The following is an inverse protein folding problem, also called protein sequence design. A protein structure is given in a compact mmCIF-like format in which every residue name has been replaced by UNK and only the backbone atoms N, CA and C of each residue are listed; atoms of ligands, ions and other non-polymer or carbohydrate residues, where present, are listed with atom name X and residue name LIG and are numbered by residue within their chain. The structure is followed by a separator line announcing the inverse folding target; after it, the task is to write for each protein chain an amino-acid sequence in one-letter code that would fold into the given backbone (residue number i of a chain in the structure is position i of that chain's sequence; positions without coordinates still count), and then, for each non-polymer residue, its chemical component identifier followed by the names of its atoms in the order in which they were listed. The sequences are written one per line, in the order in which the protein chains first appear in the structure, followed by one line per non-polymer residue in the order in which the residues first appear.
data_IF_897126584318
#
_entry.id   IF_897126584318
#
_cell.length_a   1.000
_cell.length_b   1.000
_cell.length_c   1.000
_cell.angle_alpha   90.00
_cell.angle_beta   90.00
_cell.angle_gamma   90.00
#
_symmetry.space_group_name_H-M   'P 1'
#
loop_
_entity.id
_entity.type
_entity.pdbx_description
1 polymer ?
#
# COMPACT_ATOMS: atom_id res chain seq x y z
N UNK A 1 41.63 -49.32 18.60
CA UNK A 1 42.85 -48.47 18.20
C UNK A 1 41.59 -47.73 18.77
N UNK A 2 41.38 -47.42 20.01
CA UNK A 2 42.41 -46.49 20.85
C UNK A 2 41.66 -45.10 21.05
N UNK A 3 40.28 -44.14 22.08
CA UNK A 3 40.62 -44.06 22.87
C UNK A 3 41.56 -42.22 22.50
N UNK A 4 41.29 -41.00 23.03
CA UNK A 4 40.86 -40.95 24.51
C UNK A 4 39.91 -39.23 24.47
N UNK A 5 38.78 -39.61 25.80
CA UNK A 5 38.27 -38.58 26.42
C UNK A 5 39.23 -37.46 27.14
N UNK A 6 38.44 -36.27 27.00
CA UNK A 6 38.25 -35.47 28.43
C UNK A 6 37.12 -34.82 28.71
N UNK A 7 36.42 -34.52 29.94
CA UNK A 7 35.68 -34.12 30.51
C UNK A 7 36.32 -33.57 32.08
N UNK A 8 35.39 -32.29 31.92
CA UNK A 8 34.87 -31.46 33.23
C UNK A 8 36.01 -31.30 34.54
N UNK A 9 35.84 -30.03 34.36
CA UNK A 9 35.13 -30.07 35.79
C UNK A 9 34.39 -28.77 36.47
N UNK A 10 33.51 -28.41 36.82
CA UNK A 10 33.19 -27.16 37.77
C UNK A 10 33.90 -26.87 39.25
N UNK A 11 33.55 -25.65 39.91
CA UNK A 11 32.32 -25.58 41.29
C UNK A 11 31.35 -24.72 40.60
N UNK A 12 30.42 -23.97 40.93
CA UNK A 12 29.50 -24.39 41.95
C UNK A 12 29.88 -23.02 43.32
N UNK A 13 28.92 -22.45 44.22
CA UNK A 13 27.88 -21.64 43.95
C UNK A 13 27.49 -20.90 45.31
N UNK A 14 26.61 -20.11 45.32
CA UNK A 14 25.68 -19.62 46.09
C UNK A 14 25.34 -18.19 45.65
N UNK A 15 23.61 -18.38 45.75
CA UNK A 15 22.78 -17.88 46.21
C UNK A 15 22.99 -16.61 46.93
N UNK A 16 21.74 -15.41 46.34
CA UNK A 16 20.57 -15.37 47.22
C UNK A 16 19.73 -14.59 46.26
N UNK A 17 18.49 -14.24 46.57
CA UNK A 17 17.24 -13.83 46.31
C UNK A 17 17.25 -12.48 46.12
N UNK A 18 16.28 -12.23 45.22
CA UNK A 18 14.81 -11.57 45.39
C UNK A 18 14.22 -10.75 43.73
N UNK A 19 13.27 -11.25 44.08
CA UNK A 19 11.83 -10.91 43.29
C UNK A 19 11.96 -9.38 42.96
N UNK A 20 10.88 -8.83 41.70
CA UNK A 20 9.65 -7.98 41.36
C UNK A 20 10.99 -6.87 40.84
N UNK A 21 9.74 -6.43 39.54
CA UNK A 21 9.30 -5.85 39.16
C UNK A 21 9.50 -4.22 38.67
N UNK A 22 8.93 -3.91 37.73
CA UNK A 22 8.77 -2.45 37.51
C UNK A 22 9.56 -1.58 36.85
N UNK A 23 9.45 -1.40 35.46
CA UNK A 23 8.83 -0.04 34.38
C UNK A 23 10.58 1.16 34.83
N UNK A 24 10.70 1.98 33.36
CA UNK A 24 10.79 3.06 33.23
C UNK A 24 11.94 3.56 34.27
N UNK A 25 13.08 4.25 33.27
CA UNK A 25 13.22 5.63 33.02
C UNK A 25 14.51 5.40 32.08
N UNK A 26 14.24 7.06 31.39
CA UNK A 26 15.34 7.45 30.32
C UNK A 26 16.40 8.66 31.58
N UNK A 27 17.54 8.53 31.05
CA UNK A 27 18.61 9.45 31.03
C UNK A 27 19.72 9.36 30.78
N UNK A 28 20.57 10.44 30.01
CA UNK A 28 21.84 10.00 29.92
C UNK A 28 22.17 9.70 28.53
N UNK A 29 22.87 10.76 27.71
CA UNK A 29 23.79 11.46 27.56
C UNK A 29 23.43 12.48 26.56
N UNK A 30 23.53 13.95 27.00
CA UNK A 30 24.74 14.71 25.94
C UNK A 30 25.14 16.34 27.05
N UNK A 31 26.42 16.11 27.48
CA UNK A 31 27.06 16.89 27.86
C UNK A 31 27.26 17.66 27.13
N UNK A 32 26.84 18.89 27.14
CA UNK A 32 27.29 20.15 25.82
C UNK A 32 27.93 21.47 27.01
N UNK A 33 29.09 21.44 27.48
CA UNK A 33 30.16 22.81 27.78
C UNK A 33 29.84 23.51 26.91
N UNK A 34 29.35 25.01 28.02
CA UNK A 34 28.79 25.68 27.72
C UNK A 34 29.63 26.91 28.57
N UNK A 35 30.21 28.30 27.89
CA UNK A 35 31.04 28.93 28.21
C UNK A 35 30.25 29.98 28.91
N UNK A 36 30.18 30.86 29.88
CA UNK A 36 29.42 31.57 30.61
C UNK A 36 29.75 33.63 30.20
N UNK A 37 29.91 33.78 28.79
CA UNK A 37 29.63 34.48 28.33
C UNK A 37 28.57 35.33 27.43
N UNK A 38 27.16 34.69 28.00
CA UNK A 38 26.02 35.38 27.41
C UNK A 38 24.77 35.05 27.97
N UNK A 39 24.93 36.29 29.12
CA UNK A 39 23.30 36.22 30.00
C UNK A 39 22.89 37.68 29.54
N UNK A 40 22.28 37.48 28.41
CA UNK A 40 21.12 38.56 27.68
C UNK A 40 20.11 37.37 26.89
N UNK A 41 18.84 38.21 27.26
CA UNK A 41 17.31 37.79 27.06
C UNK A 41 17.07 35.81 27.01
N UNK A 42 17.62 35.53 28.47
CA UNK A 42 16.70 34.34 28.57
C UNK A 42 15.17 34.29 28.51
N UNK A 43 14.86 35.63 29.26
CA UNK A 43 13.27 35.78 29.41
C UNK A 43 12.78 35.54 27.89
N UNK A 44 13.33 36.47 26.83
CA UNK A 44 12.23 36.48 25.62
C UNK A 44 12.81 35.12 25.12
N UNK A 45 13.48 34.24 25.11
CA UNK A 45 13.98 32.87 24.71
C UNK A 45 12.46 31.97 25.41
N UNK A 46 12.30 32.12 26.76
CA UNK A 46 11.53 31.54 27.29
C UNK A 46 10.15 31.64 26.60
N UNK A 47 9.87 33.24 26.07
CA UNK A 47 8.46 33.60 25.93
C UNK A 47 8.29 33.03 24.41
N UNK A 48 9.31 32.96 23.58
CA UNK A 48 9.20 32.47 22.32
C UNK A 48 9.30 31.05 22.27
N UNK A 49 9.24 30.28 23.08
CA UNK A 49 9.42 29.25 23.73
C UNK A 49 8.05 27.87 24.09
N UNK A 50 7.48 28.96 24.76
CA UNK A 50 6.51 28.86 25.62
C UNK A 50 4.96 29.37 24.74
N UNK A 51 5.38 30.35 23.27
CA UNK A 51 4.74 30.61 22.50
C UNK A 51 4.50 29.50 21.45
N UNK A 52 6.11 28.76 21.02
CA UNK A 52 6.05 27.90 20.24
C UNK A 52 5.45 26.17 21.05
N UNK A 53 5.50 26.07 22.03
CA UNK A 53 4.85 25.26 22.93
C UNK A 53 3.23 25.11 23.27
N UNK A 54 2.83 26.65 23.07
CA UNK A 54 1.44 26.60 23.05
C UNK A 54 0.82 26.35 21.59
N UNK A 55 1.10 27.20 20.63
CA UNK A 55 0.57 27.03 19.32
C UNK A 55 1.06 25.42 18.72
N UNK A 56 1.85 24.29 19.20
CA UNK A 56 2.09 23.22 19.17
C UNK A 56 0.99 22.25 20.05
N UNK A 57 0.56 22.78 21.16
CA UNK A 57 -0.68 22.48 22.14
C UNK A 57 -2.33 22.43 21.12
N UNK A 58 -1.96 24.05 20.69
CA UNK A 58 -3.41 23.93 19.79
C UNK A 58 -3.21 23.43 18.65
N UNK A 59 -2.09 23.09 17.95
CA UNK A 59 -2.37 22.24 16.67
C UNK A 59 -2.45 20.75 17.43
N UNK A 60 -2.11 20.31 18.65
CA UNK A 60 -2.19 19.02 19.14
C UNK A 60 -3.64 18.47 19.52
N UNK A 61 -4.71 19.89 20.16
CA UNK A 61 -5.70 20.17 20.17
C UNK A 61 -6.43 19.90 19.08
N UNK A 62 -6.34 20.37 18.20
CA UNK A 62 -6.52 20.39 16.43
C UNK A 62 -6.77 19.20 16.14
N UNK A 63 -5.58 18.43 16.11
CA UNK A 63 -5.16 17.18 15.41
C UNK A 63 -6.37 15.94 16.58
N UNK A 64 -6.51 16.18 17.81
CA UNK A 64 -6.66 15.30 18.34
C UNK A 64 -8.12 15.08 18.33
N UNK A 65 -8.98 16.51 18.01
CA UNK A 65 -10.44 16.65 17.61
C UNK A 65 -10.42 16.17 16.14
N UNK A 66 -9.57 16.20 15.23
CA UNK A 66 -9.60 15.18 13.92
C UNK A 66 -9.08 13.81 13.93
N UNK A 67 -8.10 13.66 14.86
CA UNK A 67 -8.06 12.12 15.11
C UNK A 67 -9.47 11.22 15.77
N UNK A 68 -9.88 11.87 16.44
CA UNK A 68 -11.40 10.99 17.44
C UNK A 68 -12.44 11.50 16.59
N UNK A 69 -12.44 12.30 15.15
CA UNK A 69 -13.28 12.25 14.15
C UNK A 69 -13.16 11.22 12.84
N UNK A 70 -11.27 10.42 13.24
CA UNK A 70 -11.36 9.71 12.25
C UNK A 70 -10.90 8.11 12.92
N UNK A 71 -11.65 7.92 14.27
CA UNK A 71 -11.46 7.05 14.62
C UNK A 71 -12.49 5.72 13.89
N UNK A 72 -12.11 5.68 12.51
CA UNK A 72 -12.63 4.10 11.88
C UNK A 72 -12.28 2.93 12.51
N UNK A 73 -13.22 2.34 13.27
CA UNK A 73 -13.05 1.22 13.71
C UNK A 73 -12.01 0.17 12.76
N UNK A 74 -11.03 0.09 12.74
CA UNK A 74 -10.05 -0.91 12.36
C UNK A 74 -10.77 -2.54 12.58
N UNK A 75 -11.78 -2.78 11.63
CA UNK A 75 -12.11 -4.27 11.43
C UNK A 75 -10.39 -5.46 11.24
N UNK A 76 -10.18 -6.02 12.38
CA UNK A 76 -9.08 -7.26 11.68
C UNK A 76 -9.95 -7.70 11.03
N UNK A 77 -8.86 -8.10 9.76
CA UNK A 77 -9.19 -8.77 8.76
C UNK A 77 -10.01 -10.56 9.04
N UNK A 78 -11.26 -10.29 9.06
CA UNK A 78 -11.70 -11.31 9.10
C UNK A 78 -11.69 -12.20 7.42
N UNK A 79 -12.32 -13.64 7.84
CA UNK A 79 -12.28 -14.53 6.84
C UNK A 79 -13.00 -14.63 5.40
N UNK A 80 -12.33 -15.07 4.58
CA UNK A 80 -12.72 -14.77 3.18
C UNK A 80 -14.63 -14.66 3.06
N UNK A 81 -15.60 -14.38 3.39
CA UNK A 81 -16.35 -14.65 4.03
C UNK A 81 -17.81 -14.82 2.67
N UNK A 82 -17.29 -14.40 1.48
CA UNK A 82 -18.09 -13.85 0.28
C UNK A 82 -17.44 -14.77 -1.15
N UNK A 83 -17.84 -15.90 -1.59
CA UNK A 83 -17.09 -16.17 -2.66
C UNK A 83 -18.60 -16.44 -3.95
N UNK A 84 -18.90 -15.81 -4.77
CA UNK A 84 -20.00 -16.13 -5.61
C UNK A 84 -19.64 -17.11 -6.57
N UNK A 85 -18.70 -17.55 -6.46
CA UNK A 85 -18.18 -19.21 -6.84
C UNK A 85 -17.23 -19.80 -6.93
N UNK A 86 -16.98 -20.62 -6.77
CA UNK A 86 -15.60 -21.82 -6.70
C UNK A 86 -14.56 -21.66 -7.22
N UNK A 87 -13.16 -21.27 -7.14
CA UNK A 87 -12.02 -20.81 -7.59
C UNK A 87 -11.51 -22.70 -8.01
N UNK A 88 -10.76 -22.52 -9.45
CA UNK A 88 -10.16 -23.91 -9.83
C UNK A 88 -9.21 -23.12 -10.85
N UNK A 89 -8.07 -23.93 -10.60
CA UNK A 89 -6.65 -23.40 -11.61
C UNK A 89 -7.06 -23.60 -12.87
N UNK A 90 -6.52 -23.16 -13.96
CA UNK A 90 -7.09 -23.21 -15.43
C UNK A 90 -6.56 -24.70 -15.34
N UNK A 91 -7.39 -25.50 -16.07
CA UNK A 91 -7.12 -26.29 -16.77
C UNK A 91 -8.09 -27.05 -17.90
N UNK A 92 -7.33 -27.11 -18.90
CA UNK A 92 -6.46 -27.33 -19.39
C UNK A 92 -5.88 -25.41 -19.35
N UNK A 93 -4.05 -25.43 -19.10
CA UNK A 93 -3.58 -24.05 -18.51
C UNK A 93 -3.89 -23.28 -20.10
N UNK A 94 -3.98 -21.84 -19.45
CA UNK A 94 -4.43 -20.59 -20.13
C UNK A 94 -3.03 -20.27 -21.78
N UNK A 95 -3.36 -19.87 -22.32
CA UNK A 95 -2.20 -19.97 -23.54
C UNK A 95 -1.78 -18.52 -23.03
N UNK A 96 -1.46 -18.12 -22.24
CA UNK A 96 -1.15 -17.03 -21.67
C UNK A 96 -0.28 -17.00 -20.05
N UNK A 97 0.60 -15.98 -19.82
CA UNK A 97 1.07 -15.70 -18.72
C UNK A 97 0.82 -14.25 -18.55
N UNK A 98 0.32 -14.02 -17.66
CA UNK A 98 -0.63 -12.28 -17.75
C UNK A 98 0.16 -11.66 -16.22
N UNK A 99 0.77 -10.85 -16.47
CA UNK A 99 1.08 -9.78 -15.25
C UNK A 99 0.65 -9.17 -14.88
N UNK A 100 -0.28 -8.96 -13.51
CA UNK A 100 -0.96 -7.69 -12.80
C UNK A 100 -0.04 -7.19 -11.90
N UNK A 101 0.90 -5.94 -12.69
CA UNK A 101 1.18 -5.03 -12.01
C UNK A 101 0.76 -4.24 -11.65
N UNK A 102 1.09 -3.84 -10.63
CA UNK A 102 1.04 -2.31 -9.80
C UNK A 102 1.80 -1.62 -9.04
N UNK A 103 1.65 -0.26 -8.73
CA UNK A 103 2.26 0.37 -7.92
C UNK A 103 1.48 -0.01 -6.37
N UNK A 104 2.42 -0.65 -4.87
CA UNK A 104 1.78 -0.48 -4.10
C UNK A 104 1.14 0.80 -3.15
N UNK A 105 -0.75 0.00 -2.97
CA UNK A 105 -1.47 0.93 -2.95
C UNK A 105 -2.51 1.45 -3.64
N UNK A 106 -2.26 0.95 -4.73
CA UNK A 106 -2.94 1.26 -6.18
C UNK A 106 -4.33 0.23 -6.18
N UNK A 107 -4.65 -0.44 -5.98
CA UNK A 107 -5.97 -1.14 -5.22
C UNK A 107 -5.75 -2.50 -6.00
N UNK A 108 -4.79 -3.53 -5.98
CA UNK A 108 -4.10 -5.00 -6.88
C UNK A 108 -4.73 -6.09 -5.43
N UNK A 109 -5.15 -5.84 -4.35
CA UNK A 109 -5.85 -7.01 -3.43
C UNK A 109 -7.40 -7.03 -3.89
N UNK A 110 -7.80 -5.89 -4.06
CA UNK A 110 -9.43 -5.48 -4.49
C UNK A 110 -9.74 -6.02 -6.18
N UNK A 111 -9.10 -5.53 -6.73
CA UNK A 111 -8.73 -5.87 -8.43
C UNK A 111 -8.98 -7.56 -8.74
N UNK A 112 -7.95 -7.95 -8.07
CA UNK A 112 -8.03 -9.60 -8.06
C UNK A 112 -8.92 -10.12 -7.47
N UNK A 113 -9.35 -9.92 -6.37
CA UNK A 113 -10.97 -10.39 -5.61
C UNK A 113 -11.55 -10.37 -6.79
N UNK A 114 -12.02 -9.11 -7.28
CA UNK A 114 -13.21 -9.32 -8.14
C UNK A 114 -12.83 -10.08 -9.45
N UNK A 115 -11.72 -9.64 -10.44
CA UNK A 115 -11.25 -10.50 -11.39
C UNK A 115 -11.05 -11.70 -11.00
N UNK A 116 -10.63 -12.70 -10.09
CA UNK A 116 -10.93 -13.81 -9.67
C UNK A 116 -12.47 -14.65 -9.68
N UNK A 117 -12.86 -13.78 -8.68
CA UNK A 117 -14.53 -13.95 -8.89
C UNK A 117 -15.28 -14.02 -9.67
N UNK A 118 -14.92 -12.95 -11.08
CA UNK A 118 -15.79 -13.63 -12.39
C UNK A 118 -15.21 -14.38 -13.07
N UNK A 119 -14.16 -15.02 -13.28
CA UNK A 119 -13.42 -15.64 -13.79
C UNK A 119 -13.83 -17.52 -12.95
N UNK A 120 -13.54 -17.32 -12.15
CA UNK A 120 -13.22 -18.62 -11.16
C UNK A 120 -12.21 -19.28 -11.59
N UNK A 121 -10.81 -18.87 -11.77
CA UNK A 121 -9.77 -18.64 -11.95
C UNK A 121 -8.60 -17.53 -10.72
N UNK A 122 -8.09 -18.49 -9.77
CA UNK A 122 -7.59 -17.89 -8.75
C UNK A 122 -6.18 -16.71 -9.92
N UNK A 123 -6.21 -15.62 -9.33
CA UNK A 123 -4.79 -14.35 -9.46
C UNK A 123 -3.94 -15.41 -8.69
N UNK A 124 -2.47 -15.66 -9.16
CA UNK A 124 -1.00 -15.62 -8.72
C UNK A 124 -0.49 -14.35 -8.11
N UNK A 125 0.48 -14.96 -7.25
CA UNK A 125 1.44 -13.48 -7.03
C UNK A 125 2.88 -14.12 -7.03
N UNK A 126 4.09 -13.46 -7.58
CA UNK A 126 5.21 -13.69 -7.05
C UNK A 126 5.53 -13.70 -5.64
N UNK A 127 4.98 -13.26 -4.44
CA UNK A 127 4.94 -13.44 -3.33
C UNK A 127 4.78 -14.46 -2.71
N UNK A 128 4.96 -15.29 -1.27
CA UNK A 128 3.81 -16.93 -1.32
C UNK A 128 3.49 -15.89 0.28
N UNK A 129 2.58 -15.07 0.20
CA UNK A 129 2.11 -14.94 1.33
C UNK A 129 0.81 -15.84 1.25
N UNK A 130 0.53 -16.52 2.33
CA UNK A 130 -0.07 -17.62 2.78
C UNK A 130 -1.35 -16.40 2.83
N UNK A 131 -2.78 -16.86 1.91
CA UNK A 131 -4.37 -16.24 2.11
C UNK A 131 -5.24 -16.99 2.22
N UNK A 132 -6.21 -17.35 2.76
CA UNK A 132 -7.49 -17.66 2.80
C UNK A 132 -8.20 -17.12 1.44
N UNK A 133 -7.94 -16.33 1.02
CA UNK A 133 -8.20 -14.97 -0.04
C UNK A 133 -7.87 -15.37 -1.71
N UNK A 134 -6.56 -15.74 -1.76
CA UNK A 134 -5.93 -15.85 -2.95
C UNK A 134 -5.46 -17.11 -3.20
N UNK A 135 -5.79 -18.15 -3.06
CA UNK A 135 -5.40 -19.65 -3.53
C UNK A 135 -3.90 -19.80 -4.40
N UNK A 136 -3.99 -19.04 -5.03
CA UNK A 136 -3.14 -18.62 -6.34
C UNK A 136 -1.55 -18.03 -5.62
N UNK A 137 -1.54 -17.41 -4.53
CA UNK A 137 -0.37 -17.00 -4.11
C UNK A 137 0.63 -17.62 -4.21
N UNK A 138 1.89 -17.29 -4.91
CA UNK A 138 3.25 -17.87 -5.25
C UNK A 138 3.33 -18.78 -6.52
N UNK A 139 1.79 -18.71 -6.80
CA UNK A 139 1.83 -19.36 -8.71
C UNK A 139 2.18 -18.32 -9.43
N UNK A 140 2.98 -18.53 -10.67
CA UNK A 140 3.45 -17.80 -11.39
C UNK A 140 3.32 -18.97 -12.56
N UNK A 141 2.59 -19.68 -13.27
CA UNK A 141 2.59 -20.12 -14.44
C UNK A 141 0.91 -19.63 -14.84
N UNK A 142 0.80 -20.60 -15.79
CA UNK A 142 -0.44 -20.39 -17.24
C UNK A 142 -1.64 -21.59 -16.35
N UNK A 143 -1.78 -21.64 -14.80
CA UNK A 143 -2.85 -22.02 -14.34
C UNK A 143 -3.50 -21.03 -13.66
N UNK A 144 -2.77 -19.88 -13.59
CA UNK A 144 -3.42 -18.49 -12.70
C UNK A 144 -3.74 -17.56 -13.98
N UNK A 145 -5.38 -16.87 -13.81
CA UNK A 145 -5.44 -15.95 -14.22
C UNK A 145 -4.48 -14.91 -14.69
N UNK A 146 -3.56 -14.38 -13.77
CA UNK A 146 -2.99 -12.98 -13.39
C UNK A 146 -2.10 -13.11 -12.35
N UNK A 147 -0.85 -12.81 -12.56
CA UNK A 147 0.53 -12.84 -11.47
C UNK A 147 0.62 -11.54 -11.11
N UNK A 148 0.10 -11.36 -9.70
CA UNK A 148 0.56 -10.06 -8.90
C UNK A 148 1.98 -9.81 -9.01
N UNK A 149 2.43 -8.55 -8.97
CA UNK A 149 3.39 -8.22 -9.04
C UNK A 149 3.48 -6.40 -8.76
N UNK A 150 4.50 -6.02 -7.75
CA UNK A 150 4.84 -4.96 -7.40
C UNK A 150 6.64 -4.32 -8.19
N UNK A 151 7.24 -5.29 -8.86
CA UNK A 151 8.35 -5.10 -9.08
C UNK A 151 8.15 -4.61 -10.68
N UNK A 152 9.83 -4.02 -10.92
CA UNK A 152 10.07 -3.97 -12.21
C UNK A 152 9.64 -4.56 -13.68
N UNK A 153 9.67 -4.94 -14.12
CA UNK A 153 9.18 -5.48 -15.51
C UNK A 153 10.72 -6.36 -15.87
N UNK A 154 11.47 -6.02 -15.94
CA UNK A 154 12.89 -6.51 -16.20
C UNK A 154 13.75 -7.83 -15.23
N UNK A 155 12.67 -7.83 -13.91
CA UNK A 155 12.67 -9.37 -13.22
C UNK A 155 12.43 -10.44 -13.73
N UNK A 156 11.37 -9.79 -14.94
CA UNK A 156 10.41 -11.36 -15.42
C UNK A 156 10.72 -11.02 -17.03
N UNK A 157 10.39 -12.36 -17.26
CA UNK A 157 11.36 -12.76 -18.76
C UNK A 157 9.81 -13.61 -19.60
N UNK A 158 9.15 -14.05 -18.47
CA UNK A 158 8.15 -14.84 -19.30
C UNK A 158 6.68 -14.30 -19.61
N UNK A 159 5.65 -13.17 -18.83
CA UNK A 159 5.11 -12.72 -18.79
C UNK A 159 5.12 -12.46 -20.08
N UNK A 160 3.68 -12.95 -20.85
CA UNK A 160 3.62 -12.43 -22.70
C UNK A 160 2.45 -11.56 -22.40
N UNK A 161 1.14 -11.03 -21.45
CA UNK A 161 -0.15 -10.10 -21.43
C UNK A 161 0.19 -9.26 -20.22
N UNK A 162 -0.30 -8.09 -20.26
CA UNK A 162 -0.39 -7.62 -18.77
C UNK A 162 -1.61 -7.46 -18.55
N UNK A 163 -2.08 -6.86 -17.26
CA UNK A 163 -3.62 -6.21 -16.86
C UNK A 163 -2.53 -4.95 -16.23
N UNK A 164 -2.51 -3.99 -16.33
CA UNK A 164 -2.14 -3.16 -15.35
C UNK A 164 -2.88 -2.37 -14.62
N UNK A 165 -2.96 -2.22 -13.53
CA UNK A 165 -3.82 -1.36 -12.69
C UNK A 165 -3.15 -0.22 -12.16
N UNK A 166 -3.53 1.00 -12.41
CA UNK A 166 -3.02 2.29 -12.12
C UNK A 166 -3.95 3.11 -11.28
N UNK A 167 -3.77 3.99 -10.19
CA UNK A 167 -4.89 4.63 -9.42
C UNK A 167 -3.95 5.82 -9.44
N UNK A 168 -4.65 7.06 -9.03
CA UNK A 168 -4.46 8.13 -8.78
C UNK A 168 -3.04 8.12 -8.39
N UNK A 169 -1.93 8.99 -8.50
CA UNK A 169 -0.90 8.51 -7.47
C UNK A 169 -0.87 9.36 -6.08
N UNK A 170 -1.54 10.73 -5.58
CA UNK A 170 -1.55 11.11 -4.22
C UNK A 170 -2.36 10.10 -3.56
N UNK A 171 -3.26 9.56 -3.77
CA UNK A 171 -4.10 8.59 -3.33
C UNK A 171 -3.35 7.16 -2.86
N UNK A 172 -2.45 6.53 -3.89
CA UNK A 172 -1.85 5.77 -3.65
C UNK A 172 -0.44 5.76 -2.67
N UNK A 173 0.13 7.15 -2.75
CA UNK A 173 1.52 7.32 -1.81
C UNK A 173 0.28 7.57 -0.28
N UNK A 174 -0.33 8.22 -0.33
CA UNK A 174 -1.00 7.91 1.24
C UNK A 174 -1.25 6.45 1.31
N UNK A 175 -2.48 6.12 0.35
CA UNK A 175 -2.10 3.72 1.52
C UNK A 175 -0.91 3.55 1.04
N UNK A 176 -0.51 3.87 0.65
CA UNK A 176 1.03 2.65 0.47
C UNK A 176 1.82 3.54 1.96
N UNK A 177 1.64 4.66 2.01
CA UNK A 177 2.37 4.90 3.81
C UNK A 177 1.79 4.50 5.05
N UNK A 178 0.29 4.44 5.06
CA UNK A 178 -0.96 3.73 5.93
C UNK A 178 0.27 2.15 5.68
N UNK A 179 -0.01 1.58 4.59
CA UNK A 179 0.32 0.37 4.85
C UNK A 179 1.31 -0.19 5.71
N UNK A 180 3.00 1.04 5.57
CA UNK A 180 4.12 0.71 5.99
C UNK A 180 3.91 0.90 6.70
N UNK A 181 3.00 2.27 7.52
CA UNK A 181 3.02 2.81 8.87
C UNK A 181 2.32 1.75 9.98
N UNK A 182 1.30 0.80 9.25
CA UNK A 182 0.41 -0.08 10.84
C UNK A 182 1.43 -1.42 10.88
N UNK A 183 2.44 -1.46 10.17
CA UNK A 183 3.93 -2.50 10.25
C UNK A 183 4.36 -2.23 11.87
N UNK A 184 4.47 -0.83 12.05
CA UNK A 184 4.93 -0.09 12.92
C UNK A 184 4.15 0.75 13.90
N UNK A 185 3.67 -0.07 14.81
CA UNK A 185 2.40 0.00 15.80
C UNK A 185 2.49 1.54 16.72
N UNK A 186 3.43 2.12 16.83
CA UNK A 186 3.44 3.64 16.82
C UNK A 186 3.42 4.67 16.24
N UNK A 187 3.01 4.47 15.22
CA UNK A 187 2.67 5.62 14.08
C UNK A 187 1.37 5.34 13.24
N UNK A 188 0.33 4.99 13.66
CA UNK A 188 -0.98 5.00 13.03
C UNK A 188 -1.65 6.56 13.07
N UNK A 189 -1.27 7.99 12.73
CA UNK A 189 -1.83 8.84 13.09
C UNK A 189 -1.26 9.69 11.69
N UNK A 190 -2.15 10.56 11.76
CA UNK A 190 -2.21 11.71 10.29
C UNK A 190 -1.18 12.71 10.44
N UNK A 191 0.02 12.65 11.36
CA UNK A 191 1.27 12.93 11.72
C UNK A 191 1.96 12.31 10.47
N UNK A 192 2.21 10.96 10.07
CA UNK A 192 2.83 10.57 9.06
C UNK A 192 2.74 11.17 7.84
N UNK A 193 1.90 11.60 7.55
CA UNK A 193 1.82 12.51 6.24
C UNK A 193 1.80 13.62 6.29
N UNK A 194 2.57 14.01 7.24
CA UNK A 194 3.12 15.82 7.66
C UNK A 194 4.50 16.08 7.98
N UNK A 195 4.88 17.25 7.45
CA UNK A 195 6.67 17.91 7.73
C UNK A 195 7.04 16.75 6.31
N UNK A 196 8.51 17.66 6.80
CA UNK A 196 9.58 17.53 5.76
C UNK A 196 9.65 16.26 5.09
N UNK A 197 9.61 15.34 5.93
CA UNK A 197 9.61 14.07 5.63
C UNK A 197 8.71 13.09 4.50
N UNK A 198 7.44 13.40 5.30
CA UNK A 198 6.51 13.20 4.63
C UNK A 198 6.30 13.97 2.70
N UNK A 199 7.37 15.28 2.70
CA UNK A 199 7.29 15.98 1.40
C UNK A 199 8.22 15.59 0.57
N UNK A 200 9.80 15.14 0.95
CA UNK A 200 10.82 14.15 0.74
C UNK A 200 10.66 12.93 -0.07
N UNK A 201 9.74 12.15 1.11
CA UNK A 201 8.84 10.61 0.82
C UNK A 201 8.05 10.80 -0.61
N UNK A 202 7.27 11.56 -0.38
CA UNK A 202 6.05 11.86 -1.68
C UNK A 202 6.69 12.33 -2.65
N UNK A 203 7.83 13.07 -3.20
CA UNK A 203 8.35 13.36 -4.31
C UNK A 203 9.27 12.35 -4.66
N UNK A 204 10.17 11.65 -3.89
CA UNK A 204 10.96 10.03 -4.22
C UNK A 204 9.60 9.38 -4.86
N UNK A 205 8.51 9.12 -4.10
CA UNK A 205 7.52 7.97 -4.25
C UNK A 205 6.68 8.57 -5.76
N UNK A 206 6.85 9.74 -6.29
CA UNK A 206 5.88 10.30 -7.62
C UNK A 206 6.63 9.97 -8.37
N UNK A 207 7.90 9.82 -8.52
CA UNK A 207 8.91 9.71 -9.15
C UNK A 207 8.96 8.15 -9.45
N UNK A 208 9.45 7.28 -8.63
CA UNK A 208 8.98 6.21 -8.67
C UNK A 208 7.47 5.36 -9.22
N UNK A 209 6.26 5.93 -8.88
CA UNK A 209 4.89 5.98 -9.37
C UNK A 209 5.19 6.01 -11.20
N UNK A 210 5.85 6.82 -11.61
CA UNK A 210 5.75 7.35 -13.15
C UNK A 210 6.83 6.15 -13.76
N UNK A 211 7.81 5.72 -13.27
CA UNK A 211 8.82 4.90 -13.58
C UNK A 211 8.41 3.62 -13.43
N UNK A 212 7.80 3.46 -12.40
CA UNK A 212 6.76 1.63 -12.06
C UNK A 212 5.87 2.21 -13.72
N UNK A 213 4.79 2.44 -14.04
CA UNK A 213 4.13 2.59 -14.70
C UNK A 213 4.75 2.80 -16.31
N UNK A 214 5.92 3.71 -16.42
CA UNK A 214 6.63 3.82 -17.68
C UNK A 214 7.21 2.54 -18.75
N UNK A 215 7.41 1.89 -17.32
CA UNK A 215 8.60 0.58 -17.41
C UNK A 215 7.47 -0.60 -18.08
N UNK A 216 6.37 -0.76 -17.19
CA UNK A 216 5.72 -1.93 -17.62
C UNK A 216 4.63 -1.50 -18.90
N UNK A 217 4.59 -0.14 -19.60
CA UNK A 217 3.85 0.06 -20.93
C UNK A 217 4.74 -0.06 -21.57
N UNK A 218 5.93 -0.49 -21.49
CA UNK A 218 6.86 -1.37 -22.68
C UNK A 218 7.01 -2.33 -22.96
N UNK A 219 6.43 -3.43 -22.31
CA UNK A 219 6.93 -4.98 -21.65
C UNK A 219 6.47 -5.63 -22.96
N UNK A 220 5.12 -5.39 -23.16
CA UNK A 220 4.31 -6.70 -24.27
C UNK A 220 3.56 -5.74 -25.33
N UNK A 221 3.24 -5.76 -26.03
CA UNK A 221 2.27 -5.35 -27.12
C UNK A 221 0.32 -5.69 -26.32
N UNK A 222 0.03 -6.82 -25.63
CA UNK A 222 -1.25 -7.36 -25.24
C UNK A 222 -1.06 -7.06 -23.69
N UNK A 223 -1.64 -5.45 -23.40
CA UNK A 223 -1.77 -4.47 -22.22
C UNK A 223 -3.21 -4.27 -22.30
N UNK A 224 -3.71 -4.50 -20.86
CA UNK A 224 -5.22 -4.13 -20.53
C UNK A 224 -4.85 -2.83 -19.88
N UNK A 225 -5.14 -1.89 -19.50
CA UNK A 225 -5.28 -0.68 -18.51
C UNK A 225 -6.79 -0.63 -17.97
N UNK A 226 -6.70 -0.93 -16.53
CA UNK A 226 -7.40 -0.91 -15.61
C UNK A 226 -6.91 0.22 -14.51
N UNK A 227 -7.44 1.79 -14.38
CA UNK A 227 -7.55 2.72 -13.73
C UNK A 227 -8.50 1.60 -12.21
N UNK A 228 -8.04 2.35 -11.37
CA UNK A 228 -8.93 2.28 -10.35
C UNK A 228 -10.31 3.29 -10.04
N UNK A 229 -10.31 4.16 -9.97
CA UNK A 229 -10.98 5.33 -10.73
C UNK A 229 -12.27 4.73 -11.69
N UNK A 230 -11.44 4.30 -12.40
CA UNK A 230 -13.40 3.90 -13.49
C UNK A 230 -13.77 2.48 -12.66
N UNK A 231 -12.55 1.58 -12.53
CA UNK A 231 -13.27 0.62 -11.24
C UNK A 231 -14.11 0.55 -10.04
N UNK A 232 -13.87 1.72 -9.40
CA UNK A 232 -15.00 2.27 -8.33
C UNK A 232 -16.09 3.11 -9.07
N UNK A 233 -16.21 3.45 -10.20
CA UNK A 233 -17.03 3.94 -11.09
C UNK A 233 -18.40 3.15 -11.48
N UNK A 234 -17.51 2.05 -12.52
CA UNK A 234 -18.36 0.83 -12.52
C UNK A 234 -18.15 -0.76 -12.74
N UNK A 235 -18.00 -0.88 -11.85
CA UNK A 235 -17.50 -1.92 -11.58
C UNK A 235 -18.09 -3.28 -12.79
N UNK A 236 -19.05 -3.04 -12.96
CA UNK A 236 -19.57 -4.33 -13.88
C UNK A 236 -19.07 -4.09 -15.29
N UNK A 237 -18.97 -2.79 -15.79
CA UNK A 237 -18.22 -2.66 -17.26
C UNK A 237 -16.51 -2.62 -17.47
N UNK A 238 -15.76 -2.33 -16.62
CA UNK A 238 -14.90 -3.31 -16.22
C UNK A 238 -14.30 -3.95 -15.75
N UNK A 239 -15.13 -4.84 -15.12
CA UNK A 239 -15.24 -6.67 -14.98
C UNK A 239 -15.29 -6.90 -16.49
N UNK A 240 -16.46 -6.63 -17.22
CA UNK A 240 -16.53 -6.85 -18.62
C UNK A 240 -15.38 -7.03 -19.58
N UNK A 241 -14.94 -5.51 -19.68
CA UNK A 241 -14.26 -5.50 -20.28
C UNK A 241 -12.87 -6.21 -20.16
N UNK A 242 -12.48 -6.79 -18.93
CA UNK A 242 -11.19 -7.52 -18.28
C UNK A 242 -11.53 -9.29 -18.72
N UNK A 243 -13.03 -9.19 -18.53
CA UNK A 243 -13.43 -10.92 -19.22
C UNK A 243 -12.87 -10.75 -21.11
N UNK A 244 -13.17 -9.78 -21.63
CA UNK A 244 -13.19 -9.64 -23.27
C UNK A 244 -11.85 -9.94 -23.51
N UNK A 245 -10.87 -8.67 -22.59
CA UNK A 245 -9.31 -9.04 -22.62
C UNK A 245 -8.78 -10.58 -22.89
N UNK A 246 -9.55 -11.40 -21.55
CA UNK A 246 -9.35 -12.92 -21.23
C UNK A 246 -10.05 -14.03 -22.73
N UNK A 247 -10.72 -13.37 -23.29
CA UNK A 247 -11.64 -14.17 -24.13
C UNK A 247 -12.47 -15.17 -23.87
N UNK A 248 -12.96 -14.66 -22.15
CA UNK A 248 -13.96 -15.47 -20.90
C UNK A 248 -15.27 -14.83 -21.21
N UNK A 249 -16.28 -16.06 -21.36
CA UNK A 249 -17.72 -15.59 -21.38
C UNK A 249 -17.84 -15.85 -19.50
N UNK A 250 -18.35 -14.41 -19.26
CA UNK A 250 -19.34 -14.69 -17.92
C UNK A 250 -20.60 -14.61 -17.45
N UNK A 251 -20.77 -15.84 -16.96
CA UNK A 251 -21.96 -15.85 -16.62
C UNK A 251 -23.22 -14.30 -15.93
N UNK A 252 -23.89 -14.23 -16.26
CA UNK A 252 -25.01 -12.69 -15.96
C UNK A 252 -24.91 -12.69 -14.37
N UNK A 253 -25.55 -13.88 -13.45
CA UNK A 253 -26.06 -14.19 -12.17
C UNK A 253 -24.39 -14.07 -11.38
N UNK A 254 -23.25 -14.95 -11.92
CA UNK A 254 -21.94 -14.35 -11.54
C UNK A 254 -21.57 -13.16 -11.38
N UNK A 255 -21.80 -12.15 -12.48
CA UNK A 255 -21.40 -10.85 -12.79
C UNK A 255 -22.17 -9.54 -11.26
N UNK A 256 -23.58 -10.18 -11.73
CA UNK A 256 -24.43 -9.74 -10.60
C UNK A 256 -24.28 -9.95 -9.21
N UNK A 257 -24.18 -11.34 -8.86
CA UNK A 257 -23.02 -11.66 -7.15
C UNK A 257 -22.06 -10.70 -6.96
N UNK A 258 -20.82 -10.80 -7.86
CA UNK A 258 -19.79 -9.82 -7.94
C UNK A 258 -20.00 -8.39 -8.00
N UNK A 259 -20.64 -7.68 -8.16
CA UNK A 259 -20.98 -6.24 -8.00
C UNK A 259 -21.85 -6.04 -7.04
N UNK A 260 -22.75 -7.29 -6.29
CA UNK A 260 -23.40 -7.01 -5.41
C UNK A 260 -22.45 -7.18 -3.77
N UNK A 261 -21.82 -8.10 -4.21
CA UNK A 261 -20.67 -8.28 -2.98
C UNK A 261 -18.87 -7.61 -3.38
N UNK A 262 -18.88 -6.74 -4.29
CA UNK A 262 -17.88 -5.61 -4.72
C UNK A 262 -17.62 -5.65 -2.92
N UNK A 263 -17.75 -5.36 -2.06
CA UNK A 263 -17.54 -4.16 -0.87
C UNK A 263 -17.20 -5.63 -0.06
N UNK A 264 -16.63 -6.58 -0.31
CA UNK A 264 -15.77 -7.74 0.74
C UNK A 264 -14.93 -7.03 1.49
N UNK A 265 -14.68 -7.07 2.28
CA UNK A 265 -13.05 -6.53 3.48
C UNK A 265 -12.04 -6.50 2.76
N UNK A 266 -11.83 -7.27 1.10
CA UNK A 266 -10.69 -6.77 0.52
C UNK A 266 -10.42 -5.64 0.21
N UNK A 267 -11.69 -4.42 -0.21
CA UNK A 267 -11.89 -3.34 -0.40
C UNK A 267 -11.02 -2.72 1.58
N UNK A 268 -10.12 -2.03 1.79
CA UNK A 268 -9.73 -1.48 2.44
C UNK A 268 -10.24 -0.25 2.64
N UNK A 269 -11.33 0.32 3.66
CA UNK A 269 -11.77 1.51 4.02
C UNK A 269 -10.96 3.09 3.01
N UNK A 270 -11.11 3.56 2.34
CA UNK A 270 -10.93 4.67 2.12
C UNK A 270 -11.00 5.68 3.71
N UNK A 271 -9.89 6.32 3.82
CA UNK A 271 -9.98 7.53 4.80
C UNK A 271 -11.27 7.99 4.39
N UNK A 272 -12.60 8.36 5.59
CA UNK A 272 -14.00 9.03 5.31
C UNK A 272 -13.58 9.90 3.89
N UNK A 273 -13.81 10.28 3.39
CA UNK A 273 -13.54 10.85 2.06
C UNK A 273 -13.97 12.46 3.13
N UNK A 274 -15.21 12.69 3.75
CA UNK A 274 -14.85 13.76 4.96
C UNK A 274 -13.81 14.26 5.53
N UNK A 275 -12.76 13.40 6.16
CA UNK A 275 -11.63 13.70 6.56
C UNK A 275 -10.80 14.09 5.75
N UNK A 276 -10.43 13.81 5.11
CA UNK A 276 -9.84 13.89 3.16
C UNK A 276 -10.48 15.19 2.93
N UNK A 277 -10.99 15.59 2.65
CA UNK A 277 -11.77 16.82 1.55
C UNK A 277 -11.21 18.09 2.87
N UNK A 278 -10.89 17.89 3.93
CA UNK A 278 -10.35 18.92 4.76
C UNK A 278 -8.91 19.30 4.66
N UNK A 279 -8.30 17.81 4.51
CA UNK A 279 -6.59 18.03 4.45
C UNK A 279 -6.28 17.17 3.46
N UNK A 280 -5.71 18.08 2.52
CA UNK A 280 -4.25 17.43 1.70
C UNK A 280 -3.50 17.94 2.20
N UNK A 281 -2.72 16.39 2.44
CA UNK A 281 -1.30 16.28 2.96
C UNK A 281 0.02 17.29 2.13
N UNK A 282 -0.38 17.61 1.00
CA UNK A 282 0.96 17.60 0.03
C UNK A 282 0.94 18.96 0.27
N UNK A 283 1.93 19.41 0.01
CA UNK A 283 2.11 20.94 0.23
C UNK A 283 2.40 21.16 -1.91
N UNK A 284 2.29 22.55 -1.96
CA UNK A 284 1.92 22.90 -3.44
C UNK A 284 2.88 22.18 -4.22
N UNK A 285 3.98 22.32 -3.66
CA UNK A 285 5.55 22.08 -4.71
C UNK A 285 5.52 20.19 -4.65
N UNK A 286 5.33 19.53 -3.93
CA UNK A 286 4.76 18.28 -4.03
C UNK A 286 3.59 17.77 -4.87
N UNK A 287 2.52 18.39 -4.79
CA UNK A 287 1.42 18.65 -5.49
C UNK A 287 1.56 18.61 -7.28
N UNK A 288 2.10 20.09 -7.11
CA UNK A 288 2.71 19.79 -8.60
C UNK A 288 3.57 18.59 -9.14
N UNK A 289 4.67 17.98 -8.12
CA UNK A 289 5.19 17.25 -8.64
C UNK A 289 4.62 16.19 -8.80
N UNK A 290 3.49 15.53 -8.34
CA UNK A 290 2.68 14.98 -8.36
C UNK A 290 2.00 14.66 -9.64
N UNK A 291 1.55 15.67 -10.31
CA UNK A 291 0.63 16.02 -11.19
C UNK A 291 1.41 15.97 -12.13
N UNK A 292 2.73 16.50 -12.37
CA UNK A 292 3.38 16.75 -13.37
C UNK A 292 3.75 14.53 -13.59
N UNK A 293 4.09 14.30 -12.84
CA UNK A 293 4.42 12.96 -12.78
C UNK A 293 3.19 12.00 -13.67
N UNK A 294 1.92 11.94 -13.00
CA UNK A 294 0.84 11.66 -13.71
C UNK A 294 0.03 12.22 -14.73
N UNK A 295 0.93 13.10 -15.43
CA UNK A 295 0.89 14.14 -16.97
C UNK A 295 1.39 13.11 -18.08
N UNK A 296 2.43 12.90 -17.13
CA UNK A 296 3.77 11.68 -17.99
C UNK A 296 3.41 10.79 -18.31
N UNK A 297 2.76 9.70 -17.09
CA UNK A 297 2.05 8.79 -17.37
C UNK A 297 0.83 8.58 -18.55
N UNK A 298 0.24 9.68 -18.40
CA UNK A 298 -1.24 9.53 -18.85
C UNK A 298 -0.83 10.03 -20.70
N UNK A 299 -0.38 10.82 -20.73
CA UNK A 299 0.35 10.86 -22.26
C UNK A 299 1.24 9.47 -22.69
N UNK A 300 1.82 8.94 -22.23
CA UNK A 300 2.93 7.91 -22.07
C UNK A 300 1.24 6.87 -22.72
N UNK A 301 0.52 6.52 -21.61
CA UNK A 301 -0.78 5.67 -22.26
C UNK A 301 -1.70 5.90 -23.14
N UNK A 302 -1.47 7.66 -23.55
CA UNK A 302 -2.55 7.81 -24.72
C UNK A 302 -1.73 7.95 -25.69
N UNK A 303 -0.45 8.36 -25.99
CA UNK A 303 0.69 7.82 -27.26
C UNK A 303 0.59 6.18 -27.27
N UNK A 304 0.06 5.44 -27.09
CA UNK A 304 0.20 4.04 -26.94
C UNK A 304 -1.27 3.27 -26.89
N UNK A 305 -2.07 4.15 -26.47
CA UNK A 305 -4.05 3.60 -26.30
C UNK A 305 -3.99 5.22 -26.65
N UNK A 306 -4.60 5.32 -27.95
CA UNK A 306 -5.22 6.44 -27.87
C UNK A 306 -7.03 6.99 -27.73
N UNK A 307 -7.25 5.76 -27.56
CA UNK A 307 -8.71 5.87 -26.76
C UNK A 307 -8.94 6.03 -25.43
N UNK A 308 -7.70 5.61 -24.62
CA UNK A 308 -8.10 5.35 -23.12
C UNK A 308 -7.84 6.55 -22.20
N UNK A 309 -8.93 6.65 -21.80
CA UNK A 309 -8.89 7.83 -20.51
C UNK A 309 -7.88 7.79 -19.17
N UNK A 310 -7.43 8.40 -18.88
CA UNK A 310 -6.45 8.64 -17.33
C UNK A 310 -7.47 9.01 -16.60
N UNK A 311 -8.15 7.99 -16.25
CA UNK A 311 -9.33 8.71 -14.79
C UNK A 311 -8.47 8.83 -13.80
N UNK A 312 -7.34 8.32 -13.58
CA UNK A 312 -6.96 8.80 -12.64
C UNK A 312 -6.45 10.47 -12.06
N UNK A 313 -6.23 10.71 -13.36
CA UNK A 313 -5.88 12.62 -13.08
C UNK A 313 -7.04 13.30 -12.77
N UNK A 314 -7.96 12.84 -12.41
CA UNK A 314 -8.69 13.47 -11.39
C UNK A 314 -9.12 13.15 -10.36
N UNK A 315 -8.78 14.51 -9.20
CA UNK A 315 -9.32 13.82 -7.48
C UNK A 315 -10.45 13.72 -7.61
N UNK A 316 -10.70 12.64 -6.30
CA UNK A 316 -11.78 12.28 -5.66
C UNK A 316 -11.95 13.36 -4.36
#
# INVERSE_FOLDING_TARGET
EAHIEEKQTKPARNDVANKHLATNAMSKNLTLVYDESVIGDAKGLKEKLAAKAAEKKKTDKELNKVLNQINVDIKVPGKCEKTCQSLKFANPPLPWITANPSFPGSGSTWSRFLMQQITGIPCGSVYHAKSECFPGEGVQDETVLCVKTHGQPKHYNFFTRAVIIIRNCRDTLIAERKRRSLYDVRRGSINMLMGQDWNAWSELKAVAWREFYLSWLNTTKDIHILTYEKLLKDVRGELSKIAQFFNMEIAPDILDCVVENKDSRSRRASLNATAMKNFDPFSSTVSTHIDQNMKIVCEAIKNRFPKEECAFLKTH
#
